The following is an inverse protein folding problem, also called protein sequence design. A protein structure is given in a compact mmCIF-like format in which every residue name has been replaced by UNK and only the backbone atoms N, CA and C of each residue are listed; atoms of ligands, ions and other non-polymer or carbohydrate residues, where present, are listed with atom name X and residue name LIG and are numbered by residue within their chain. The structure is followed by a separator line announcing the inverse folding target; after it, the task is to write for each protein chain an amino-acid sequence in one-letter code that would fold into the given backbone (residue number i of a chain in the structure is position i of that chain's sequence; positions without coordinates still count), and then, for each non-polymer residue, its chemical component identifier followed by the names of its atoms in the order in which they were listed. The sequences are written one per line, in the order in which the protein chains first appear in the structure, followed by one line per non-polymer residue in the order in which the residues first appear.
data_IF_888806378281
#
_entry.id   IF_888806378281
#
_cell.length_a   1.000
_cell.length_b   1.000
_cell.length_c   1.000
_cell.angle_alpha   90.00
_cell.angle_beta   90.00
_cell.angle_gamma   90.00
#
_symmetry.space_group_name_H-M   'P 1'
#
loop_
_entity.id
_entity.type
_entity.pdbx_description
1 polymer ?
#
# COMPACT_ATOMS: atom_id res chain seq x y z
N UNK A 1 36.25 -7.22 -3.66
CA UNK A 1 36.17 -5.69 -3.14
C UNK A 1 36.03 -5.50 -2.01
N UNK A 2 36.18 -4.71 -1.06
CA UNK A 2 36.09 -4.40 0.26
C UNK A 2 35.89 -2.95 0.41
N UNK A 3 35.10 -2.37 1.19
CA UNK A 3 35.02 -0.81 1.54
C UNK A 3 35.15 -0.80 3.52
N UNK A 4 35.75 0.26 3.83
CA UNK A 4 36.13 0.50 5.03
C UNK A 4 34.63 1.21 5.23
N UNK A 5 33.83 0.45 6.18
CA UNK A 5 32.93 1.31 6.80
C UNK A 5 32.98 1.22 8.45
N UNK A 6 33.03 2.73 9.16
CA UNK A 6 32.84 2.35 10.62
C UNK A 6 34.73 1.88 11.25
N UNK A 7 35.58 1.94 10.34
CA UNK A 7 37.09 1.44 10.72
C UNK A 7 37.13 0.12 10.47
N UNK A 8 36.14 -0.72 9.84
CA UNK A 8 36.16 -1.90 9.14
C UNK A 8 35.76 -2.03 8.46
N UNK A 9 36.65 -3.22 7.68
CA UNK A 9 36.72 -3.66 6.48
C UNK A 9 35.36 -4.47 6.00
N UNK A 10 34.48 -4.31 5.41
CA UNK A 10 33.07 -5.04 4.89
C UNK A 10 33.33 -4.99 3.12
N UNK A 11 33.48 -6.75 2.93
CA UNK A 11 33.16 -6.94 1.45
C UNK A 11 31.92 -6.90 1.25
N UNK A 12 32.50 -6.20 -0.23
CA UNK A 12 30.50 -5.86 -1.34
C UNK A 12 29.58 -6.82 -1.11
N UNK A 13 30.28 -7.89 -0.92
CA UNK A 13 29.15 -9.24 -0.86
C UNK A 13 27.92 -8.69 0.30
N UNK A 14 28.73 -8.78 1.26
CA UNK A 14 27.86 -8.15 2.47
C UNK A 14 27.35 -6.85 2.51
N UNK A 15 27.30 -6.08 2.01
CA UNK A 15 27.15 -4.70 1.74
C UNK A 15 25.60 -4.85 0.93
N UNK A 16 25.78 -5.60 -0.43
CA UNK A 16 24.80 -5.61 -1.33
C UNK A 16 23.86 -6.37 -0.39
N UNK A 17 23.89 -7.63 0.19
CA UNK A 17 23.36 -8.57 0.98
C UNK A 17 22.53 -7.12 2.07
N UNK A 18 22.95 -7.32 3.26
CA UNK A 18 22.62 -5.98 4.01
C UNK A 18 21.23 -4.73 2.86
N UNK A 19 22.11 -4.62 1.98
CA UNK A 19 21.12 -3.69 1.83
C UNK A 19 19.69 -4.23 1.27
N UNK A 20 19.86 -5.32 0.48
CA UNK A 20 18.67 -6.38 -0.09
C UNK A 20 17.53 -6.65 1.00
N UNK A 21 18.62 -7.28 2.16
CA UNK A 21 17.51 -7.47 3.26
C UNK A 21 16.74 -6.49 3.96
N UNK A 22 17.79 -5.15 4.13
CA UNK A 22 17.30 -4.18 4.74
C UNK A 22 16.28 -3.90 3.69
N UNK A 23 16.30 -3.26 2.57
CA UNK A 23 15.10 -2.50 1.70
C UNK A 23 13.91 -3.78 1.56
N UNK A 24 14.16 -5.02 1.45
CA UNK A 24 13.17 -5.65 1.39
C UNK A 24 12.49 -5.97 2.71
N UNK A 25 13.07 -6.32 3.83
CA UNK A 25 12.45 -5.95 5.13
C UNK A 25 11.78 -4.61 6.01
N UNK A 26 12.22 -3.48 5.25
CA UNK A 26 11.71 -2.30 5.71
C UNK A 26 10.14 -2.26 4.57
N UNK A 27 10.17 -2.53 3.38
CA UNK A 27 8.72 -2.69 2.20
C UNK A 27 8.10 -4.03 2.65
N UNK A 28 8.28 -5.16 3.26
CA UNK A 28 7.77 -6.10 3.96
C UNK A 28 7.68 -5.56 5.26
N UNK A 29 7.71 -4.98 5.93
CA UNK A 29 7.48 -4.29 7.34
C UNK A 29 6.11 -2.89 7.16
N UNK A 30 6.67 -2.62 5.94
CA UNK A 30 5.47 -1.47 5.44
C UNK A 30 3.96 -2.39 5.21
N UNK A 31 4.25 -3.68 4.36
CA UNK A 31 3.23 -4.16 3.84
C UNK A 31 2.68 -5.39 4.45
N UNK A 32 3.07 -5.85 5.18
CA UNK A 32 3.03 -6.66 6.10
C UNK A 32 1.72 -7.15 6.79
N UNK A 33 1.14 -6.04 6.92
CA UNK A 33 -0.45 -5.66 7.06
C UNK A 33 -0.50 -5.98 9.03
N UNK A 34 0.32 -4.70 9.38
CA UNK A 34 -0.09 -5.23 10.91
C UNK A 34 -1.55 -4.68 11.60
N UNK A 35 -2.33 -5.38 12.08
CA UNK A 35 -3.57 -5.12 12.81
C UNK A 35 -4.47 -4.07 12.55
N UNK A 36 -5.69 -4.38 11.37
CA UNK A 36 -6.75 -3.93 11.28
C UNK A 36 -7.51 -3.60 13.10
N UNK A 37 -6.96 -2.39 13.20
CA UNK A 37 -7.97 -1.38 13.52
C UNK A 37 -8.42 -1.09 12.40
N UNK A 38 -9.43 -1.60 11.74
CA UNK A 38 -10.38 -1.83 10.70
C UNK A 38 -10.45 -0.18 10.64
N UNK A 39 -9.54 0.34 9.28
CA UNK A 39 -10.10 1.42 8.63
C UNK A 39 -11.58 0.65 7.76
N UNK A 40 -12.70 0.65 8.60
CA UNK A 40 -13.52 0.53 8.64
C UNK A 40 -14.05 0.87 7.07
N UNK A 41 -14.15 -0.28 6.17
CA UNK A 41 -14.34 -0.34 5.07
C UNK A 41 -15.69 0.85 4.75
N UNK A 42 -15.18 2.05 4.30
CA UNK A 42 -16.24 3.07 3.79
C UNK A 42 -17.80 2.76 3.72
N UNK A 43 -18.67 2.16 4.84
CA UNK A 43 -20.04 1.72 4.28
C UNK A 43 -21.33 2.68 3.39
N UNK A 44 -20.59 3.54 3.07
CA UNK A 44 -20.94 4.53 2.55
C UNK A 44 -20.18 5.27 1.24
N UNK A 45 -20.30 5.68 -0.18
CA UNK A 45 -19.55 6.47 -0.80
C UNK A 45 -19.02 8.05 0.18
N UNK A 46 -20.17 8.37 0.82
CA UNK A 46 -19.51 9.96 1.48
C UNK A 46 -18.76 9.50 2.39
N UNK A 47 -18.79 7.95 3.29
CA UNK A 47 -17.14 7.72 3.58
C UNK A 47 -16.15 8.05 3.20
N UNK A 48 -16.32 7.30 1.98
CA UNK A 48 -15.30 6.83 0.60
C UNK A 48 -14.56 8.45 0.41
N UNK A 49 -15.50 9.38 0.05
CA UNK A 49 -14.74 10.65 0.12
C UNK A 49 -14.15 11.38 0.57
N UNK A 50 -14.79 10.95 2.43
CA UNK A 50 -13.98 11.83 3.67
C UNK A 50 -12.53 10.91 4.10
N UNK A 51 -12.80 9.82 3.03
CA UNK A 51 -11.12 8.87 4.04
C UNK A 51 -10.37 8.89 2.77
N UNK A 52 -10.73 9.29 1.95
CA UNK A 52 -9.68 9.53 0.55
C UNK A 52 -9.55 10.68 0.26
N UNK A 53 -8.67 11.57 0.04
CA UNK A 53 -8.84 12.84 -0.65
C UNK A 53 -8.56 12.80 -2.04
N UNK A 54 -9.96 12.81 -3.18
CA UNK A 54 -9.67 12.35 -3.93
C UNK A 54 -9.22 13.58 -4.66
N UNK A 55 -7.71 13.21 -4.67
CA UNK A 55 -7.00 15.03 -5.76
C UNK A 55 -6.81 14.30 -7.01
N UNK A 56 -8.00 14.31 -7.71
CA UNK A 56 -8.02 14.35 -8.99
C UNK A 56 -7.88 15.84 -9.76
N UNK A 57 -7.10 15.55 -10.96
CA UNK A 57 -6.89 16.80 -11.52
C UNK A 57 -8.05 18.07 -12.22
N UNK A 58 -9.26 16.52 -12.68
CA UNK A 58 -10.43 17.00 -13.22
C UNK A 58 -11.35 16.73 -12.75
N UNK A 59 -12.65 17.67 -13.38
CA UNK A 59 -14.16 17.00 -12.55
C UNK A 59 -14.13 15.43 -13.24
N UNK A 60 -13.73 15.39 -14.51
CA UNK A 60 -13.88 14.11 -15.41
C UNK A 60 -13.47 12.75 -14.88
N UNK A 61 -12.32 13.30 -14.31
CA UNK A 61 -11.69 11.88 -13.34
C UNK A 61 -12.40 11.69 -12.06
N UNK A 62 -12.64 12.70 -11.55
CA UNK A 62 -13.47 12.77 -10.23
C UNK A 62 -14.64 11.90 -10.10
N UNK A 63 -15.54 12.15 -11.61
CA UNK A 63 -16.75 11.27 -11.18
C UNK A 63 -16.79 9.67 -12.24
N UNK A 64 -15.44 9.67 -12.82
CA UNK A 64 -14.89 8.45 -13.30
C UNK A 64 -14.64 7.04 -12.39
N UNK A 65 -13.95 7.74 -11.08
CA UNK A 65 -13.10 7.45 -9.77
C UNK A 65 -14.97 7.13 -9.53
N UNK A 66 -15.53 7.86 -8.98
CA UNK A 66 -16.98 7.70 -8.50
C UNK A 66 -17.84 6.51 -9.08
N UNK A 67 -17.99 6.50 -10.37
CA UNK A 67 -18.80 5.18 -10.87
C UNK A 67 -17.96 4.12 -10.92
N UNK A 68 -16.44 4.18 -10.76
CA UNK A 68 -15.57 2.55 -10.34
C UNK A 68 -16.28 2.33 -8.76
N UNK A 69 -15.84 3.41 -8.18
CA UNK A 69 -15.89 2.67 -6.49
C UNK A 69 -17.61 2.22 -6.70
N UNK A 70 -18.55 3.08 -6.93
CA UNK A 70 -19.94 2.79 -7.16
C UNK A 70 -20.55 1.32 -7.91
N UNK A 71 -19.58 0.75 -8.97
CA UNK A 71 -19.32 -0.59 -9.31
C UNK A 71 -18.83 -1.49 -9.07
N UNK A 72 -18.11 -1.09 -8.41
CA UNK A 72 -17.05 -1.88 -7.19
C UNK A 72 -17.66 -2.40 -6.09
N UNK A 73 -18.12 -1.56 -5.61
CA UNK A 73 -19.28 -1.76 -4.55
C UNK A 73 -20.07 -2.51 -4.76
N UNK A 74 -20.90 -2.52 -6.13
CA UNK A 74 -22.31 -3.00 -6.12
C UNK A 74 -21.65 -4.60 -6.46
N UNK A 75 -20.42 -4.73 -6.97
CA UNK A 75 -19.94 -6.08 -7.23
C UNK A 75 -19.72 -7.13 -6.29
N UNK A 76 -18.85 -6.26 -4.97
CA UNK A 76 -18.29 -6.63 -3.86
C UNK A 76 -19.60 -7.01 -3.41
N UNK A 77 -21.23 -6.52 -3.15
CA UNK A 77 -22.26 -7.05 -2.64
C UNK A 77 -22.39 -8.02 -3.23
N UNK A 78 -22.23 -8.54 -4.75
CA UNK A 78 -22.86 -9.75 -5.09
C UNK A 78 -22.20 -11.17 -5.25
N UNK A 79 -21.04 -11.07 -4.87
CA UNK A 79 -20.36 -12.16 -4.22
C UNK A 79 -20.17 -12.65 -2.77
N UNK A 80 -21.19 -14.02 -3.44
CA UNK A 80 -21.68 -14.43 -1.48
C UNK A 80 -20.25 -15.66 -1.24
N UNK A 81 -19.57 -15.23 0.22
CA UNK A 81 -18.88 -15.11 0.78
C UNK A 81 -18.30 -17.28 0.33
N UNK A 82 -17.36 -17.12 -0.54
CA UNK A 82 -16.39 -18.87 -0.42
C UNK A 82 -15.60 -18.77 0.25
N UNK A 83 -14.97 -18.85 1.53
CA UNK A 83 -13.87 -19.49 2.33
C UNK A 83 -14.12 -21.00 2.71
#
# INVERSE_FOLDING_TARGET
MSYQLFGRAIKNEYLALGTFATTGGIAYLATRGGNSAAQAKPATVEQAKQSVPVNAASSEEEQFILNFIKEAEKESAAAPASH
#
